data_IF_389115117261
#
_entry.id   IF_389115117261
#
_cell.length_a   1.000
_cell.length_b   1.000
_cell.length_c   1.000
_cell.angle_alpha   90.00
_cell.angle_beta   90.00
_cell.angle_gamma   90.00
#
_symmetry.space_group_name_H-M   'P 1'
#
loop_
_entity.id
_entity.type
_entity.pdbx_description
1 polymer ?
#
# COMPACT_ATOMS: atom_id res chain seq x y z
N UNK A 1 12.57 -4.15 6.83
CA UNK A 1 12.84 -4.00 6.09
C UNK A 1 13.44 -2.09 6.19
N UNK A 2 13.38 -2.00 7.90
CA UNK A 2 14.25 -0.59 7.97
C UNK A 2 12.98 0.90 7.63
N UNK A 3 12.13 0.44 7.48
CA UNK A 3 11.46 1.60 7.17
C UNK A 3 10.94 2.95 8.65
N UNK A 4 10.94 3.71 8.56
CA UNK A 4 10.32 4.94 9.30
C UNK A 4 9.99 6.40 8.16
N UNK A 5 8.70 6.19 8.40
CA UNK A 5 8.10 7.41 7.29
C UNK A 5 7.15 8.25 8.29
N UNK A 6 6.48 9.07 7.80
CA UNK A 6 5.59 10.40 8.02
C UNK A 6 4.61 9.49 7.17
N UNK A 7 3.28 9.43 8.22
CA UNK A 7 2.01 9.04 6.97
C UNK A 7 1.01 10.44 7.28
N UNK A 8 0.33 10.56 5.67
CA UNK A 8 -0.22 11.40 5.76
C UNK A 8 -1.82 10.94 4.91
N UNK A 9 -2.98 11.66 5.16
CA UNK A 9 -3.92 11.47 4.92
C UNK A 9 -4.21 11.69 3.38
N UNK A 10 -4.74 10.38 2.27
CA UNK A 10 -4.93 10.92 0.88
C UNK A 10 -5.82 10.42 0.95
N UNK A 11 -6.54 10.59 -0.27
CA UNK A 11 -7.97 10.48 -0.78
C UNK A 11 -8.29 9.18 -2.21
N UNK A 12 -9.54 9.47 -2.73
CA UNK A 12 -9.74 8.38 -3.53
C UNK A 12 -9.85 9.63 -4.85
N UNK A 13 -8.83 9.11 -5.39
CA UNK A 13 -8.84 10.21 -7.30
C UNK A 13 -9.17 9.16 -8.48
N UNK A 14 -9.41 10.41 -9.75
CA UNK A 14 -9.64 9.42 -10.72
C UNK A 14 -8.71 9.47 -11.26
N UNK A 15 -8.01 8.79 -11.96
CA UNK A 15 -6.73 8.44 -12.13
C UNK A 15 -6.89 7.75 -13.85
N UNK A 16 -5.63 8.24 -14.75
CA UNK A 16 -5.62 7.26 -15.95
C UNK A 16 -4.80 5.95 -15.63
N UNK A 17 -5.28 4.48 -16.01
CA UNK A 17 -5.18 3.33 -15.91
C UNK A 17 -3.66 3.14 -16.69
N UNK A 18 -2.60 3.13 -16.67
CA UNK A 18 -1.47 3.28 -18.01
C UNK A 18 -1.59 1.44 -18.45
N UNK A 19 -2.23 0.78 -17.80
CA UNK A 19 -2.36 -0.82 -18.05
C UNK A 19 -3.83 -0.84 -18.87
N UNK A 20 -4.44 0.10 -19.25
CA UNK A 20 -5.63 0.00 -19.25
C UNK A 20 -5.84 0.75 -20.34
N UNK A 21 -4.90 1.46 -21.75
CA UNK A 21 -5.40 2.02 -22.22
C UNK A 21 -5.44 3.64 -21.78
N UNK A 22 -5.17 3.66 -21.13
CA UNK A 22 -4.92 5.39 -20.35
C UNK A 22 -6.39 5.83 -19.68
N UNK A 23 -7.64 4.35 -19.01
CA UNK A 23 -9.43 4.84 -19.42
C UNK A 23 -8.97 5.11 -17.84
N UNK A 24 -9.74 5.95 -17.92
CA UNK A 24 -10.16 6.99 -16.23
C UNK A 24 -10.95 6.04 -15.63
N UNK A 25 -10.29 5.53 -14.04
CA UNK A 25 -10.67 4.61 -12.79
C UNK A 25 -10.33 5.13 -11.17
N UNK A 26 -11.22 4.89 -10.71
CA UNK A 26 -11.02 5.40 -9.54
C UNK A 26 -9.96 4.48 -9.01
N UNK A 27 -9.27 5.54 -7.89
CA UNK A 27 -7.72 4.57 -7.60
C UNK A 27 -7.63 5.67 -6.37
N UNK A 28 -6.54 5.04 -5.43
CA UNK A 28 -6.13 5.38 -4.20
C UNK A 28 -5.21 6.49 -4.44
N UNK A 29 -5.44 7.39 -4.01
CA UNK A 29 -4.17 8.56 -4.49
C UNK A 29 -2.91 8.44 -3.81
N UNK A 30 -1.73 8.86 -4.37
CA UNK A 30 -0.48 8.47 -4.25
C UNK A 30 0.02 9.26 -3.15
N UNK A 31 1.33 8.92 -2.38
CA UNK A 31 1.71 9.88 -1.45
C UNK A 31 2.41 11.01 -1.87
N UNK A 32 2.30 11.39 -0.94
CA UNK A 32 3.03 12.97 -1.65
C UNK A 32 4.67 13.13 -2.23
N UNK A 33 5.02 12.14 -1.59
CA UNK A 33 6.48 12.08 -2.32
C UNK A 33 7.32 10.49 -1.82
N UNK A 34 8.48 10.57 -2.69
CA UNK A 34 9.13 8.97 -1.74
C UNK A 34 9.42 8.38 -0.79
N UNK A 35 9.41 9.35 0.00
CA UNK A 35 10.05 9.13 1.42
C UNK A 35 8.56 8.87 2.52
N UNK A 36 7.45 9.19 2.39
CA UNK A 36 6.03 9.43 3.01
C UNK A 36 5.54 8.32 2.44
N UNK A 37 4.17 7.52 3.24
CA UNK A 37 3.52 7.15 3.31
C UNK A 37 1.83 7.59 3.63
N UNK A 38 1.17 6.98 2.03
CA UNK A 38 -0.32 7.71 2.24
C UNK A 38 -1.05 6.48 3.18
N UNK A 39 -1.94 7.31 3.72
CA UNK A 39 -3.45 6.77 4.78
C UNK A 39 -4.62 6.79 4.14
N UNK A 40 -4.81 5.72 3.00
CA UNK A 40 -6.37 6.28 2.66
C UNK A 40 -7.70 6.36 3.97
N UNK A 41 -7.54 7.67 3.65
CA UNK A 41 -8.81 8.55 4.68
C UNK A 41 -10.49 8.04 4.15
N UNK A 42 -10.86 7.74 3.07
CA UNK A 42 -11.88 7.38 2.96
C UNK A 42 -12.30 5.99 4.05
N UNK A 43 -11.40 5.49 4.23
CA UNK A 43 -11.22 4.29 4.60
C UNK A 43 -11.20 4.11 6.55
N UNK A 44 -11.38 2.92 7.14
CA UNK A 44 -10.71 3.15 8.84
C UNK A 44 -9.28 3.66 8.86
N UNK A 45 -9.66 3.72 10.14
CA UNK A 45 -8.27 4.66 10.58
C UNK A 45 -7.34 3.64 11.26
N UNK A 46 -6.25 3.78 11.10
CA UNK A 46 -5.26 3.12 11.64
C UNK A 46 -5.41 2.17 13.27
N UNK A 47 -6.01 1.20 13.77
CA UNK A 47 -6.32 0.62 14.71
C UNK A 47 -7.55 0.71 15.15
N UNK A 48 -8.45 1.44 14.19
CA UNK A 48 -9.61 1.20 14.59
C UNK A 48 -10.69 -0.12 14.03
N UNK A 49 -11.60 -0.39 14.12
CA UNK A 49 -12.01 -1.77 13.41
C UNK A 49 -12.44 -1.26 11.78
N UNK A 50 -11.68 -2.82 11.16
CA UNK A 50 -11.94 -2.52 10.03
C UNK A 50 -10.23 -2.62 9.07
N UNK A 51 -10.13 -2.83 8.28
CA UNK A 51 -8.91 -2.66 7.44
C UNK A 51 -8.33 -1.45 7.31
N UNK A 52 -7.52 -0.87 7.70
CA UNK A 52 -6.73 0.72 7.08
C UNK A 52 -5.72 0.01 6.41
N UNK A 53 -5.42 1.25 5.24
CA UNK A 53 -4.90 0.59 3.96
C UNK A 53 -3.74 2.28 3.34
N UNK A 54 -2.50 1.44 3.87
CA UNK A 54 -1.62 2.46 3.65
C UNK A 54 -0.72 2.24 2.37
N UNK A 55 -0.37 3.15 1.80
CA UNK A 55 0.21 3.27 0.36
C UNK A 55 1.65 3.84 0.29
N UNK A 56 2.85 3.29 -0.47
CA UNK A 56 3.84 4.17 -0.21
C UNK A 56 4.42 3.56 -1.92
N UNK A 57 5.49 4.52 -2.24
CA UNK A 57 6.14 4.00 -3.86
C UNK A 57 6.79 3.13 -3.65
N UNK A 58 7.40 2.63 -4.35
CA UNK A 58 8.50 1.52 -4.58
C UNK A 58 9.72 2.34 -5.24
N UNK A 59 9.64 3.59 -6.18
CA UNK A 59 10.90 4.49 -6.70
C UNK A 59 9.99 5.25 -7.40
N UNK A 60 11.01 6.52 -6.78
CA UNK A 60 10.41 8.18 -6.86
C UNK A 60 11.76 8.55 -7.79
N UNK A 61 11.11 9.27 -9.64
CA UNK A 61 12.63 10.02 -9.82
C UNK A 61 13.89 8.57 -9.99
N UNK A 62 13.40 7.93 -10.17
CA UNK A 62 15.35 7.11 -10.22
C UNK A 62 15.78 6.80 -8.98
N UNK A 63 15.15 7.14 -7.73
CA UNK A 63 15.12 6.71 -7.02
C UNK A 63 14.31 5.64 -6.19
N UNK A 64 15.22 4.70 -5.42
CA UNK A 64 14.13 4.07 -4.37
C UNK A 64 13.45 4.77 -3.01
N UNK A 65 12.14 4.37 -3.24
CA UNK A 65 10.93 4.92 -2.24
C UNK A 65 10.86 3.99 -0.81
N UNK A 66 10.21 4.43 0.01
CA UNK A 66 9.65 3.96 1.18
C UNK A 66 9.75 2.56 1.20
N UNK A 67 8.37 2.04 0.29
CA UNK A 67 8.07 0.43 0.13
C UNK A 67 8.46 -0.24 -1.21
N UNK A 68 10.14 0.17 -1.56
CA UNK A 68 10.15 -0.43 -2.55
C UNK A 68 10.89 -1.54 -2.00
N UNK A 69 10.85 -1.96 -0.63
CA UNK A 69 11.36 -3.41 -0.10
C UNK A 69 10.05 -4.35 0.24
N UNK A 70 8.95 -3.80 -0.16
CA UNK A 70 7.64 -4.37 0.76
C UNK A 70 7.66 -5.82 0.43
N UNK A 71 8.04 -6.72 -1.08
CA UNK A 71 7.77 -8.08 -0.79
C UNK A 71 8.31 -8.99 -0.15
N UNK A 72 10.13 -7.77 0.38
CA UNK A 72 10.64 -8.90 1.07
C UNK A 72 9.99 -9.17 3.16
N UNK A 73 9.39 -8.96 3.04
CA UNK A 73 8.46 -8.90 4.35
C UNK A 73 7.75 -10.30 4.52
N UNK A 74 7.65 -11.01 5.74
CA UNK A 74 7.33 -12.11 6.47
C UNK A 74 6.21 -12.45 7.15
N UNK A 75 5.68 -13.46 6.89
CA UNK A 75 4.66 -13.18 8.08
C UNK A 75 5.48 -13.21 9.85
N UNK A 76 5.19 -12.50 10.40
CA UNK A 76 5.39 -12.50 12.05
C UNK A 76 6.36 -11.46 12.13
N UNK A 77 6.59 -10.50 11.10
CA UNK A 77 7.45 -9.18 11.02
C UNK A 77 6.51 -8.07 11.35
N UNK A 78 7.25 -7.41 12.47
CA UNK A 78 6.42 -6.05 12.98
C UNK A 78 6.26 -4.81 12.40
N UNK A 79 5.42 -4.50 12.68
CA UNK A 79 4.68 -2.96 11.81
C UNK A 79 4.08 -2.20 12.76
N UNK A 80 4.62 -1.27 12.78
CA UNK A 80 3.90 -0.48 14.14
C UNK A 80 3.79 1.35 13.46
N UNK A 81 2.07 1.86 13.80
CA UNK A 81 2.05 2.76 13.18
C UNK A 81 1.66 3.96 14.76
N UNK A 82 2.14 4.99 14.76
CA UNK A 82 1.97 6.29 15.88
C UNK A 82 1.93 7.12 15.71
N UNK A 83 0.83 7.80 16.47
CA UNK A 83 0.64 9.44 16.14
C UNK A 83 2.14 10.30 16.01
N UNK A 84 1.95 11.38 15.89
CA UNK A 84 3.37 12.57 15.85
C UNK A 84 3.61 12.79 17.24
N UNK A 85 3.04 12.00 18.72
CA UNK A 85 3.64 12.30 19.62
C UNK A 85 4.21 10.79 20.42
N UNK A 86 3.87 9.82 19.51
CA UNK A 86 3.83 8.93 19.94
C UNK A 86 3.55 8.38 21.22
N UNK A 87 2.36 8.70 21.62
CA UNK A 87 1.04 8.65 22.67
C UNK A 87 -0.11 7.71 22.11
N UNK A 88 0.02 7.48 20.97
CA UNK A 88 -1.32 6.57 20.50
C UNK A 88 -0.32 5.65 19.60
N UNK A 89 0.12 4.35 19.77
CA UNK A 89 0.42 3.55 18.69
C UNK A 89 -0.07 2.53 18.87
N UNK A 90 0.09 2.20 17.31
CA UNK A 90 -0.62 0.64 17.04
C UNK A 90 0.03 -0.37 16.54
N UNK A 91 0.46 -1.64 16.73
CA UNK A 91 1.13 -2.62 16.63
C UNK A 91 0.61 -4.08 16.02
N UNK A 92 1.00 -4.33 14.75
CA UNK A 92 0.81 -5.08 14.27
C UNK A 92 1.95 -6.36 13.81
N UNK A 93 1.28 -7.32 13.17
CA UNK A 93 2.43 -8.27 12.56
C UNK A 93 1.78 -8.58 11.16
N UNK A 94 3.01 -8.70 10.82
CA UNK A 94 2.50 -9.51 8.69
C UNK A 94 1.81 -11.07 8.76
N UNK A 95 0.94 -10.89 8.40
CA UNK A 95 0.19 -12.19 8.27
C UNK A 95 0.42 -13.12 6.94
N UNK A 96 0.53 -12.11 6.10
CA UNK A 96 0.46 -12.65 4.34
C UNK A 96 1.45 -11.98 3.82
N UNK A 97 1.55 -11.81 2.69
CA UNK A 97 2.22 -11.00 1.72
C UNK A 97 1.97 -11.44 0.17
N UNK A 98 1.19 -11.20 -0.48
CA UNK A 98 0.28 -11.46 -1.96
C UNK A 98 1.36 -10.37 -3.23
N UNK A 99 2.23 -10.82 -4.03
CA UNK A 99 2.99 -9.89 -5.02
C UNK A 99 2.22 -10.77 -6.34
N UNK A 100 2.55 -9.89 -7.60
CA UNK A 100 1.61 -10.15 -8.72
C UNK A 100 0.53 -9.69 -8.87
N UNK A 101 -0.37 -8.85 -8.00
CA UNK A 101 -1.65 -8.74 -8.12
C UNK A 101 -2.02 -7.33 -9.44
N UNK A 102 -2.09 -7.98 -10.91
CA UNK A 102 -2.18 -7.45 -11.98
C UNK A 102 -2.50 -6.18 -11.98
N UNK A 103 -2.29 -5.07 -12.48
CA UNK A 103 -2.58 -3.94 -12.66
C UNK A 103 -3.44 -3.71 -14.19
N UNK A 104 -3.28 -4.47 -14.94
CA UNK A 104 -4.06 -4.91 -16.12
C UNK A 104 -5.32 -5.56 -15.93
N UNK A 105 -6.06 -5.87 -14.43
CA UNK A 105 -7.12 -6.57 -14.14
C UNK A 105 -7.87 -5.53 -12.81
N UNK A 106 -8.72 -4.65 -13.32
CA UNK A 106 -9.27 -3.94 -12.46
C UNK A 106 -9.84 -4.16 -11.44
N UNK A 107 -10.35 -5.28 -11.03
CA UNK A 107 -11.01 -5.66 -10.07
C UNK A 107 -9.61 -6.88 -8.84
N UNK A 108 -9.05 -6.92 -9.86
CA UNK A 108 -7.68 -7.70 -9.22
C UNK A 108 -7.24 -7.58 -7.71
N UNK A 109 -6.83 -5.91 -7.42
CA UNK A 109 -6.50 -5.43 -6.08
C UNK A 109 -8.03 -5.60 -5.43
N UNK A 110 -9.06 -4.94 -5.80
CA UNK A 110 -9.91 -5.46 -5.31
C UNK A 110 -10.64 -6.30 -4.55
N UNK A 111 -10.41 -7.55 -5.18
CA UNK A 111 -10.38 -9.13 -4.83
C UNK A 111 -9.99 -9.35 -3.69
N UNK A 112 -7.90 -8.93 -3.96
CA UNK A 112 -7.06 -9.27 -2.98
C UNK A 112 -7.36 -8.58 -1.51
N UNK A 113 -7.71 -7.38 -1.39
CA UNK A 113 -8.47 -6.59 -0.48
C UNK A 113 -9.70 -7.13 0.29
N UNK A 114 -10.69 -7.78 -0.53
CA UNK A 114 -11.69 -7.81 0.19
C UNK A 114 -11.73 -9.35 0.75
N UNK A 115 -10.62 -10.29 0.05
CA UNK A 115 -10.23 -12.01 0.50
C UNK A 115 -9.75 -11.77 1.89
N UNK A 116 -8.92 -10.93 2.18
CA UNK A 116 -8.21 -10.51 3.15
C UNK A 116 -8.89 -9.53 4.34
N UNK A 117 -9.89 -8.99 4.29
CA UNK A 117 -10.35 -8.10 4.82
C UNK A 117 -11.06 -8.27 6.42
N UNK A 118 -11.18 -9.63 6.23
CA UNK A 118 -11.79 -10.32 7.67
C UNK A 118 -10.73 -10.71 8.27
N UNK A 119 -9.71 -10.93 8.07
CA UNK A 119 -8.68 -11.44 8.78
C UNK A 119 -7.48 -10.04 8.79
N UNK A 120 -7.43 -9.08 8.18
CA UNK A 120 -6.36 -8.12 8.19
C UNK A 120 -6.71 -6.84 8.63
N UNK A 121 -6.10 -6.36 9.64
CA UNK A 121 -6.52 -4.80 10.10
C UNK A 121 -5.66 -3.80 9.49
N UNK A 122 -4.74 -4.09 8.98
CA UNK A 122 -3.56 -3.37 8.18
C UNK A 122 -3.27 -3.48 6.73
N UNK A 123 -3.33 -3.25 5.69
CA UNK A 123 -3.12 -3.56 4.59
C UNK A 123 -1.77 -2.54 3.85
N UNK A 124 -0.86 -2.62 3.89
CA UNK A 124 0.54 -2.01 2.90
C UNK A 124 0.66 -2.23 1.41
N UNK A 125 0.24 -1.05 0.65
CA UNK A 125 -0.03 -1.49 -0.83
C UNK A 125 1.72 -0.38 -1.41
N UNK A 126 1.96 -1.48 -2.18
CA UNK A 126 2.99 -0.92 -3.14
C UNK A 126 2.89 -1.34 -4.93
N UNK A 127 3.86 -0.66 -5.44
CA UNK A 127 3.98 -1.02 -6.87
C UNK A 127 5.54 -2.08 -6.72
N UNK A 128 4.60 -3.07 -7.63
CA UNK A 128 6.12 -4.60 -7.81
C UNK A 128 5.92 -4.98 -8.73
N UNK A 129 6.70 -6.03 -9.37
CA UNK A 129 6.76 -7.05 -10.86
C UNK A 129 7.25 -6.43 -11.59
N UNK A 130 7.66 -5.91 -13.04
CA UNK A 130 8.69 -6.09 -13.76
C UNK A 130 8.40 -4.70 -14.32
N UNK A 131 8.89 -3.14 -14.20
CA UNK A 131 8.73 -2.21 -14.46
C UNK A 131 8.79 -2.08 -16.00
N UNK A 132 7.51 -1.40 -16.42
CA UNK A 132 7.57 -1.03 -17.93
C UNK A 132 7.71 0.31 -18.19
N UNK A 133 9.19 0.47 -18.93
CA UNK A 133 9.50 1.82 -19.56
C UNK A 133 8.44 2.35 -19.99
N UNK A 134 7.94 1.86 -21.14
CA UNK A 134 6.41 2.59 -21.73
C UNK A 134 5.79 3.31 -21.06
N UNK A 135 5.09 2.79 -19.78
CA UNK A 135 4.35 3.22 -18.78
C UNK A 135 4.81 3.62 -17.66
N UNK A 136 6.13 4.15 -17.61
CA UNK A 136 6.70 4.68 -16.36
C UNK A 136 5.96 3.80 -15.02
N UNK A 137 5.81 2.47 -15.02
CA UNK A 137 5.34 2.20 -14.02
C UNK A 137 5.59 0.60 -13.98
N UNK A 138 5.30 -0.04 -12.76
CA UNK A 138 5.62 -1.57 -12.41
C UNK A 138 3.98 -2.05 -13.12
N UNK A 139 4.07 -3.25 -13.20
CA UNK A 139 2.78 -4.03 -14.14
C UNK A 139 2.45 -4.46 -12.72
N UNK A 140 2.58 -4.53 -11.33
CA UNK A 140 1.67 -5.41 -10.58
C UNK A 140 1.93 -4.35 -8.97
N UNK A 141 0.82 -4.75 -8.19
CA UNK A 141 0.86 -4.29 -7.18
C UNK A 141 1.40 -5.62 -5.98
N UNK A 142 1.86 -4.82 -4.90
CA UNK A 142 2.27 -6.31 -4.01
C UNK A 142 1.79 -5.45 -2.62
N UNK A 143 0.55 -6.29 -2.13
CA UNK A 143 -0.10 -5.81 -0.45
C UNK A 143 0.59 -6.75 0.07
N UNK A 144 0.63 -6.46 1.68
CA UNK A 144 1.30 -7.14 2.95
C UNK A 144 0.19 -6.76 3.99
N UNK A 145 -0.40 -7.20 4.71
CA UNK A 145 -1.52 -8.09 5.14
C UNK A 145 -0.87 -7.76 6.46
N UNK A 146 -1.63 -7.01 7.70
CA UNK A 146 -1.24 -7.41 9.13
C UNK A 146 -2.26 -7.32 10.10
N UNK A 147 -2.36 -8.39 11.35
CA UNK A 147 -3.16 -8.10 11.89
C UNK A 147 -2.99 -7.88 13.39
N UNK A 148 -3.32 -7.09 14.37
CA UNK A 148 -3.04 -6.55 15.69
C UNK A 148 -1.90 -7.62 16.09
N UNK A 149 -1.52 -7.13 17.18
CA UNK A 149 -0.51 -7.77 17.62
C UNK A 149 -0.71 -8.31 19.35
#
# INVERSE_FOLDING_TARGET
>A
IGVSAVVAPVGTVMAPAPFLGGQMVPTFAVAPDGSSVGWWADGPLVGADGMAILLGHTQVGGGYAVFNRLGELHPGDQVSVADGTGSIRADFRITRVVSGVPKNDPEALRRVLSDNAGGAQLALITCGGDFDVSYRASADNVVAFAAGS
#
